data_IF_370676279803
#
_entry.id   IF_370676279803
#
_cell.length_a   1.000
_cell.length_b   1.000
_cell.length_c   1.000
_cell.angle_alpha   90.00
_cell.angle_beta   90.00
_cell.angle_gamma   90.00
#
_symmetry.space_group_name_H-M   'P 1'
#
loop_
_entity.id
_entity.type
_entity.pdbx_description
1 polymer ?
#
# COMPACT_ATOMS: atom_id res chain seq x y z
N UNK A 1 -15.19 -1.66 -25.39
CA UNK A 1 -14.89 -0.41 -25.47
C UNK A 1 -14.38 0.11 -24.22
N UNK A 2 -13.48 0.95 -24.15
CA UNK A 2 -12.79 1.57 -23.34
C UNK A 2 -13.53 2.75 -22.38
N UNK A 3 -13.91 2.54 -21.25
CA UNK A 3 -14.94 3.19 -20.44
C UNK A 3 -14.14 4.66 -20.53
N UNK A 4 -14.96 5.53 -20.95
CA UNK A 4 -14.28 7.35 -20.60
C UNK A 4 -15.01 7.76 -19.20
N UNK A 5 -14.59 7.33 -18.14
CA UNK A 5 -15.33 7.70 -16.67
C UNK A 5 -13.90 8.57 -16.23
N UNK A 6 -14.59 10.45 -16.37
CA UNK A 6 -12.99 10.96 -15.70
C UNK A 6 -14.25 10.77 -14.16
N UNK A 7 -13.59 10.56 -13.19
CA UNK A 7 -13.76 10.74 -11.74
C UNK A 7 -14.15 12.17 -11.21
N UNK A 8 -15.12 12.23 -10.51
CA UNK A 8 -14.84 14.01 -9.74
C UNK A 8 -14.49 13.78 -7.80
N UNK A 9 -14.36 12.61 -7.98
CA UNK A 9 -14.16 13.22 -6.44
C UNK A 9 -12.51 12.27 -6.18
N UNK A 10 -11.91 13.37 -5.34
CA UNK A 10 -10.94 12.76 -4.87
C UNK A 10 -11.14 11.15 -3.82
N UNK A 11 -10.19 10.69 -3.58
CA UNK A 11 -10.24 9.57 -2.64
C UNK A 11 -9.47 9.44 -1.53
N UNK A 12 -10.06 9.82 -0.09
CA UNK A 12 -9.70 9.32 0.85
C UNK A 12 -8.91 11.06 1.13
N UNK A 13 -9.30 11.97 1.10
CA UNK A 13 -9.03 13.00 1.12
C UNK A 13 -9.58 13.82 2.26
N UNK A 14 -10.03 13.37 3.42
CA UNK A 14 -10.04 14.13 4.65
C UNK A 14 -8.62 13.40 5.76
N UNK A 15 -9.13 14.19 6.76
CA UNK A 15 -7.40 14.33 7.31
C UNK A 15 -7.56 13.29 8.22
N UNK A 16 -6.40 12.48 8.27
CA UNK A 16 -6.37 11.18 9.40
C UNK A 16 -6.81 11.73 10.64
N UNK A 17 -6.09 12.86 11.21
CA UNK A 17 -6.82 13.33 12.97
C UNK A 17 -7.75 13.11 13.04
N UNK A 18 -8.33 13.50 12.10
CA UNK A 18 -9.92 14.29 12.07
C UNK A 18 -10.66 12.26 12.13
N UNK A 19 -9.96 11.66 11.60
CA UNK A 19 -10.45 9.93 11.38
C UNK A 19 -10.28 9.70 12.54
N UNK A 20 -9.43 9.80 13.57
CA UNK A 20 -9.42 9.57 14.95
C UNK A 20 -10.04 9.57 15.84
N UNK A 21 -9.92 10.96 15.86
CA UNK A 21 -10.73 11.63 17.17
C UNK A 21 -12.33 11.10 16.72
N UNK A 22 -13.14 11.24 15.39
CA UNK A 22 -14.48 10.64 15.20
C UNK A 22 -13.95 8.99 15.38
N UNK A 23 -13.53 8.42 15.00
CA UNK A 23 -13.53 7.05 15.65
C UNK A 23 -13.29 6.80 17.24
N UNK A 24 -12.58 7.42 18.19
CA UNK A 24 -12.22 7.61 19.36
C UNK A 24 -14.12 8.01 19.97
N UNK A 25 -14.37 9.09 19.44
CA UNK A 25 -16.18 9.49 19.94
C UNK A 25 -16.88 8.56 19.39
N UNK A 26 -16.70 7.62 18.42
CA UNK A 26 -17.95 6.54 17.97
C UNK A 26 -17.86 5.82 19.05
N UNK A 27 -16.59 5.32 19.64
CA UNK A 27 -16.24 4.15 20.75
C UNK A 27 -16.92 4.85 22.16
N UNK A 28 -16.72 6.28 22.60
CA UNK A 28 -17.35 6.52 23.60
C UNK A 28 -18.86 6.86 23.58
N UNK A 29 -19.77 6.12 22.45
CA UNK A 29 -20.95 6.33 22.41
C UNK A 29 -21.63 7.29 21.44
N UNK A 30 -20.90 7.78 20.67
CA UNK A 30 -21.36 9.00 19.51
C UNK A 30 -22.35 8.44 18.57
N UNK A 31 -23.11 8.25 18.08
CA UNK A 31 -24.06 7.92 17.00
C UNK A 31 -22.95 8.42 15.77
N UNK A 32 -23.34 7.33 14.79
CA UNK A 32 -22.21 7.64 13.08
C UNK A 32 -23.02 8.60 12.65
N UNK A 33 -24.11 8.87 12.45
CA UNK A 33 -24.62 9.90 12.01
C UNK A 33 -24.43 11.19 12.47
N UNK A 34 -24.02 11.41 13.71
CA UNK A 34 -23.94 12.74 14.41
C UNK A 34 -22.43 12.71 14.18
N UNK A 35 -21.68 11.89 13.96
CA UNK A 35 -20.24 12.23 13.90
C UNK A 35 -20.19 12.34 12.47
N UNK A 36 -20.44 11.80 11.49
CA UNK A 36 -20.75 12.24 10.05
C UNK A 36 -21.18 13.76 10.20
N UNK A 37 -21.56 14.28 10.26
CA UNK A 37 -22.16 15.66 10.19
C UNK A 37 -20.99 16.30 10.75
N UNK A 38 -20.76 16.05 11.92
CA UNK A 38 -19.74 16.83 12.93
C UNK A 38 -18.27 17.01 11.99
N UNK A 39 -17.90 16.01 11.57
CA UNK A 39 -16.43 15.82 10.84
C UNK A 39 -16.60 15.48 9.36
N UNK A 40 -17.82 15.94 8.47
CA UNK A 40 -17.99 16.05 7.30
C UNK A 40 -17.35 14.51 6.79
N UNK A 41 -17.58 13.60 7.18
CA UNK A 41 -16.65 11.92 6.59
C UNK A 41 -17.94 11.01 6.90
N UNK A 42 -18.50 10.70 5.22
CA UNK A 42 -19.40 10.05 5.29
C UNK A 42 -19.37 9.04 5.86
N UNK A 43 -20.67 8.32 6.52
CA UNK A 43 -21.20 6.89 7.68
C UNK A 43 -20.92 6.11 6.97
N UNK A 44 -20.87 5.64 5.67
CA UNK A 44 -20.59 4.30 4.55
C UNK A 44 -18.73 4.41 5.16
N UNK A 45 -17.84 5.31 5.19
CA UNK A 45 -16.65 5.42 5.68
C UNK A 45 -16.39 5.07 6.50
N UNK A 46 -16.91 5.68 7.25
CA UNK A 46 -16.59 5.35 9.28
C UNK A 46 -16.78 4.03 9.72
N UNK A 47 -18.12 3.29 8.87
CA UNK A 47 -18.20 1.86 9.27
C UNK A 47 -17.35 1.06 8.42
N UNK A 48 -16.55 1.16 7.22
CA UNK A 48 -15.58 0.77 7.08
C UNK A 48 -14.04 0.56 7.90
N UNK A 49 -13.78 2.08 7.90
CA UNK A 49 -13.12 2.47 9.04
C UNK A 49 -12.95 1.65 10.08
N UNK A 50 -13.87 1.57 10.76
CA UNK A 50 -14.06 0.47 12.48
C UNK A 50 -14.19 -0.68 12.49
N UNK A 51 -14.43 -1.36 10.94
CA UNK A 51 -13.52 -2.92 10.90
C UNK A 51 -12.53 -3.04 10.69
N UNK A 52 -11.66 -1.93 10.09
CA UNK A 52 -10.23 -2.06 9.89
C UNK A 52 -9.37 -2.08 11.28
N UNK A 53 -8.45 -2.92 11.78
CA UNK A 53 -7.83 -3.14 12.12
C UNK A 53 -6.69 -1.36 13.08
N UNK A 54 -6.11 -1.52 11.57
CA UNK A 54 -5.57 0.25 11.41
C UNK A 54 -5.98 0.59 10.72
N UNK A 55 -7.16 2.58 11.09
CA UNK A 55 -8.01 3.18 10.27
C UNK A 55 -6.45 4.18 9.72
N UNK A 56 -5.27 4.31 10.27
CA UNK A 56 -4.11 5.49 9.83
C UNK A 56 -3.64 4.69 8.46
N UNK A 57 -3.85 3.52 8.18
CA UNK A 57 -2.89 3.29 6.74
C UNK A 57 -3.96 2.66 5.63
N UNK A 58 -5.10 3.48 5.54
CA UNK A 58 -5.84 3.67 4.20
C UNK A 58 -4.93 3.87 2.90
N UNK A 59 -4.18 2.63 2.51
CA UNK A 59 -3.13 2.03 1.64
C UNK A 59 -4.23 2.03 0.64
N UNK A 60 -4.20 2.76 -0.53
CA UNK A 60 -5.03 2.93 -1.23
C UNK A 60 -4.57 1.96 -2.64
N UNK A 61 -5.07 0.25 -2.91
CA UNK A 61 -4.48 -0.81 -3.85
C UNK A 61 -4.58 -1.92 -3.05
N UNK A 62 -3.81 -2.97 -3.91
CA UNK A 62 -3.91 -4.57 -3.01
C UNK A 62 -3.07 -4.29 -1.84
N UNK A 63 -3.20 -5.36 -1.30
CA UNK A 63 -2.12 -5.59 -0.11
C UNK A 63 -0.85 -5.90 -1.18
N UNK A 64 0.26 -5.95 -0.57
CA UNK A 64 1.92 -6.05 -1.01
C UNK A 64 1.56 -7.58 -0.92
N UNK A 65 2.43 -7.65 -2.00
CA UNK A 65 2.36 -10.03 -1.82
C UNK A 65 3.83 -9.92 -1.10
N UNK A 66 4.80 -9.07 -0.97
CA UNK A 66 5.60 -9.31 -0.08
C UNK A 66 6.23 -8.37 1.31
N UNK A 67 7.07 -8.60 2.06
CA UNK A 67 6.92 -8.19 3.09
C UNK A 67 7.70 -6.53 2.52
N UNK A 68 7.72 -5.47 3.24
CA UNK A 68 7.46 -4.13 3.59
C UNK A 68 9.41 -4.29 3.37
N UNK A 69 10.50 -4.67 4.09
CA UNK A 69 11.87 -5.08 4.02
C UNK A 69 12.04 -5.96 2.42
N UNK A 70 11.52 -6.82 2.14
CA UNK A 70 11.65 -7.03 1.08
C UNK A 70 11.61 -6.42 -0.32
N UNK A 71 10.32 -5.92 -0.12
CA UNK A 71 10.04 -4.72 -1.22
C UNK A 71 11.25 -3.42 -1.40
N UNK A 72 11.80 -3.05 0.11
CA UNK A 72 12.80 -2.19 0.00
C UNK A 72 14.09 -2.43 -0.79
N UNK A 73 14.30 -3.65 0.00
CA UNK A 73 15.92 -4.39 -0.74
C UNK A 73 15.68 -4.31 -2.15
N UNK A 74 14.49 -4.77 -2.72
CA UNK A 74 14.41 -5.19 -4.46
C UNK A 74 14.13 -4.06 -5.05
N UNK A 75 13.82 -2.80 -4.16
CA UNK A 75 13.65 -1.64 -4.92
C UNK A 75 15.05 -0.97 -4.98
N UNK A 76 15.77 -0.96 -3.95
CA UNK A 76 17.13 -0.30 -3.98
C UNK A 76 18.14 -1.29 -5.08
N UNK A 77 17.68 -2.37 -5.33
CA UNK A 77 18.55 -3.42 -6.52
C UNK A 77 17.94 -3.15 -7.90
N UNK A 78 16.40 -2.82 -8.30
CA UNK A 78 16.24 -2.41 -9.21
C UNK A 78 16.84 -1.06 -9.81
N UNK A 79 16.86 -0.06 -8.94
CA UNK A 79 17.70 1.35 -8.88
C UNK A 79 19.40 1.03 -9.52
N UNK A 80 19.87 0.28 -8.61
CA UNK A 80 21.02 0.22 -8.70
C UNK A 80 21.88 -0.84 -9.94
N UNK A 81 20.79 -1.74 -9.95
CA UNK A 81 20.74 -2.21 -11.66
C UNK A 81 20.39 -1.81 -12.41
N UNK A 82 19.61 -0.28 -12.69
CA UNK A 82 18.78 -0.13 -14.41
C UNK A 82 19.71 0.71 -14.95
N UNK A 83 21.11 0.77 -14.33
CA UNK A 83 22.28 1.62 -15.75
C UNK A 83 22.83 -0.11 -16.22
N UNK A 84 22.68 -1.20 -15.40
CA UNK A 84 23.27 -2.39 -16.28
C UNK A 84 22.27 -3.24 -17.03
N UNK A 85 20.78 -3.13 -16.63
CA UNK A 85 20.35 -3.74 -17.03
C UNK A 85 19.60 -3.44 -18.62
N UNK A 86 20.20 -2.01 -18.93
CA UNK A 86 19.45 -1.49 -19.85
C UNK A 86 20.71 -1.25 -21.29
N UNK A 87 22.08 -1.94 -20.98
CA UNK A 87 23.18 -2.41 -21.82
C UNK A 87 23.39 -3.70 -21.45
N UNK A 88 23.46 -4.79 -22.27
CA UNK A 88 23.91 -5.99 -23.00
C UNK A 88 23.42 -7.11 -22.32
N UNK A 89 23.23 -8.16 -23.01
CA UNK A 89 23.26 -9.34 -23.21
C UNK A 89 23.55 -10.16 -22.60
N UNK A 90 24.33 -9.64 -21.18
CA UNK A 90 25.19 -10.96 -20.23
C UNK A 90 24.83 -10.91 -18.87
N UNK A 91 23.30 -10.49 -18.81
CA UNK A 91 22.95 -10.14 -17.43
C UNK A 91 23.01 -11.96 -16.88
N UNK A 92 22.92 -12.71 -17.32
CA UNK A 92 23.03 -13.79 -16.76
C UNK A 92 24.24 -14.00 -15.98
N UNK A 93 25.31 -13.98 -16.10
CA UNK A 93 26.54 -14.21 -15.35
C UNK A 93 26.95 -13.55 -14.24
N UNK A 94 26.09 -12.35 -14.05
CA UNK A 94 26.24 -11.27 -12.78
C UNK A 94 24.68 -11.87 -11.68
N UNK A 95 23.88 -11.92 -12.51
CA UNK A 95 22.66 -12.61 -11.20
C UNK A 95 22.66 -13.92 -11.09
N UNK A 96 23.33 -14.62 -11.60
CA UNK A 96 23.85 -16.07 -11.06
C UNK A 96 25.02 -16.11 -10.24
N UNK A 97 25.90 -15.33 -10.17
CA UNK A 97 27.20 -14.84 -9.53
C UNK A 97 26.90 -14.66 -8.28
N UNK A 98 25.63 -14.10 -8.25
CA UNK A 98 25.02 -13.10 -6.77
C UNK A 98 24.44 -14.30 -6.23
N UNK A 99 23.40 -14.55 -6.79
CA UNK A 99 22.37 -16.04 -6.16
C UNK A 99 23.66 -17.52 -5.53
N UNK A 100 24.86 -17.27 -6.00
CA UNK A 100 25.69 -18.49 -5.58
C UNK A 100 26.56 -17.36 -4.49
N UNK A 101 26.88 -16.29 -3.91
CA UNK A 101 27.66 -15.42 -3.63
C UNK A 101 26.40 -15.45 -1.50
N UNK A 102 25.32 -15.32 -2.32
CA UNK A 102 24.15 -14.78 -0.73
C UNK A 102 23.27 -16.38 -0.38
N UNK A 103 23.52 -17.94 -1.11
CA UNK A 103 23.57 -19.25 -1.17
C UNK A 103 21.38 -18.82 -1.07
N UNK A 104 21.26 -18.42 -1.62
CA UNK A 104 19.57 -17.95 -1.89
C UNK A 104 19.10 -19.60 -2.58
N UNK A 105 19.38 -20.85 -1.90
CA UNK A 105 18.79 -22.51 -2.99
C UNK A 105 17.55 -22.46 -2.08
N UNK A 106 16.52 -21.43 -1.52
CA UNK A 106 15.68 -21.81 -1.17
C UNK A 106 14.10 -21.17 -2.03
N UNK A 107 14.54 -21.38 -3.31
CA UNK A 107 12.81 -21.15 -4.32
C UNK A 107 13.74 -21.54 -5.65
N UNK A 108 14.36 -22.70 -6.15
CA UNK A 108 14.57 -23.13 -7.37
C UNK A 108 14.63 -24.86 -7.37
N UNK A 109 12.96 -25.13 -6.71
CA UNK A 109 12.35 -26.36 -6.89
C UNK A 109 11.06 -26.15 -7.77
N UNK A 110 11.18 -25.62 -8.85
CA UNK A 110 9.96 -25.83 -10.16
C UNK A 110 10.42 -26.22 -11.57
#
# INVERSE_FOLDING_TARGET
MPRNYIRKTEKNSWDPENLKKVLEEIRYGKKIREADRAFNIPESTLRKQMTKENPESSRLGRKPVFSPEIDAQLGVRAYTCQPVLWFDAHTTSSAFRYAKEYDITAYMDC
#
